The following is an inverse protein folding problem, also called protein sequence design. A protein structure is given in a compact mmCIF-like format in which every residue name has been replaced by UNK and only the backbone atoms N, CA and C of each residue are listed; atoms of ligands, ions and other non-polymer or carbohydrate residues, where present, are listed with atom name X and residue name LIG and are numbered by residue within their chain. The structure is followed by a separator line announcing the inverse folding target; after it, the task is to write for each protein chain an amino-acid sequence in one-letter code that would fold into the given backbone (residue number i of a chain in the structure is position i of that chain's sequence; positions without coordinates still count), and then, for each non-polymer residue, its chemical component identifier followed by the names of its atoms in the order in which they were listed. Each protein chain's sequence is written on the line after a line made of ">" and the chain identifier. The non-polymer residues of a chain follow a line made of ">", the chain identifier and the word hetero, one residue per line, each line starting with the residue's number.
data_IF_357818237484
#
_entry.id   IF_357818237484
#
_cell.length_a   1.000
_cell.length_b   1.000
_cell.length_c   1.000
_cell.angle_alpha   90.00
_cell.angle_beta   90.00
_cell.angle_gamma   90.00
#
_symmetry.space_group_name_H-M   'P 1'
#
loop_
_entity.id
_entity.type
_entity.pdbx_description
1 polymer ?
#
# COMPACT_ATOMS: atom_id res chain seq x y z
N UNK A 1 15.10 -12.00 18.89
CA UNK A 1 15.37 -11.81 17.43
C UNK A 1 15.41 -10.43 17.10
N UNK A 2 16.88 -10.27 16.73
CA UNK A 2 17.27 -9.00 16.00
C UNK A 2 16.36 -9.02 14.82
N UNK A 3 16.30 -7.13 14.59
CA UNK A 3 16.00 -6.78 13.87
C UNK A 3 16.78 -6.44 12.33
N UNK A 4 17.91 -7.26 12.72
CA UNK A 4 18.66 -6.95 11.55
C UNK A 4 18.87 -8.43 10.23
N UNK A 5 17.74 -8.67 10.41
CA UNK A 5 17.46 -9.79 9.24
C UNK A 5 17.52 -9.22 7.92
N UNK A 6 18.39 -9.00 6.72
CA UNK A 6 17.60 -8.24 5.78
C UNK A 6 16.37 -8.87 5.40
N UNK A 7 15.27 -8.19 5.04
CA UNK A 7 14.24 -8.76 4.40
C UNK A 7 14.71 -9.27 2.91
N UNK A 8 14.11 -10.28 2.01
CA UNK A 8 14.35 -10.28 0.95
C UNK A 8 13.01 -9.75 0.19
N UNK A 9 13.13 -9.31 -0.77
CA UNK A 9 12.25 -8.54 -1.98
C UNK A 9 10.83 -9.53 -1.94
N UNK A 10 9.78 -8.72 -1.91
CA UNK A 10 8.43 -9.42 -2.06
C UNK A 10 8.31 -9.16 -4.21
N UNK A 11 7.78 -10.05 -3.70
CA UNK A 11 7.44 -9.56 -5.63
C UNK A 11 5.40 -10.13 -5.65
N UNK A 12 4.81 -8.95 -5.99
CA UNK A 12 3.33 -9.07 -6.47
C UNK A 12 3.25 -8.47 -7.72
N UNK A 13 2.52 -9.62 -8.42
CA UNK A 13 2.15 -9.00 -9.64
C UNK A 13 0.16 -8.02 -9.61
N UNK A 14 0.02 -7.42 -10.07
CA UNK A 14 -1.78 -6.91 -10.10
C UNK A 14 -1.73 -6.31 -11.60
N UNK A 15 -3.58 -6.65 -11.89
CA UNK A 15 -4.16 -6.08 -12.68
C UNK A 15 -4.23 -4.83 -12.46
N UNK A 16 -4.17 -4.04 -13.98
CA UNK A 16 -4.44 -2.72 -14.25
C UNK A 16 -5.12 -2.09 -15.46
N UNK A 17 -5.64 -1.58 -16.09
CA UNK A 17 -6.46 -1.35 -16.52
C UNK A 17 -5.98 -0.20 -17.81
N UNK A 18 -4.97 0.69 -17.09
CA UNK A 18 -4.62 1.71 -18.15
C UNK A 18 -3.19 1.80 -17.33
N UNK A 19 -2.17 1.22 -18.38
CA UNK A 19 -0.54 0.81 -17.54
C UNK A 19 -0.55 2.56 -17.54
N UNK A 20 -0.24 3.30 -18.42
CA UNK A 20 0.28 4.38 -18.55
C UNK A 20 -0.26 5.34 -17.44
N UNK A 21 -1.23 5.12 -16.74
CA UNK A 21 -1.91 5.89 -15.78
C UNK A 21 -1.21 5.37 -14.28
N UNK A 22 -1.10 3.75 -14.23
CA UNK A 22 -0.90 3.46 -13.25
C UNK A 22 0.66 3.44 -12.90
N UNK A 23 1.51 3.59 -13.86
CA UNK A 23 2.62 4.21 -14.00
C UNK A 23 3.35 5.27 -13.64
N UNK A 24 2.12 6.49 -13.63
CA UNK A 24 2.32 8.00 -13.36
C UNK A 24 1.91 7.78 -11.87
N UNK A 25 1.05 7.03 -11.71
CA UNK A 25 0.70 7.01 -10.24
C UNK A 25 1.74 6.25 -9.05
N UNK A 26 2.54 5.35 -9.68
CA UNK A 26 3.19 4.82 -8.73
C UNK A 26 4.78 5.17 -8.40
N UNK A 27 4.79 5.71 -9.94
CA UNK A 27 6.13 6.86 -9.80
C UNK A 27 6.21 8.42 -9.20
N UNK A 28 5.16 9.00 -9.79
CA UNK A 28 4.75 10.30 -9.17
C UNK A 28 3.98 10.57 -7.65
N UNK A 29 3.35 9.81 -7.66
CA UNK A 29 2.18 9.71 -6.57
C UNK A 29 3.04 9.09 -5.18
N UNK A 30 3.48 7.59 -5.44
CA UNK A 30 4.15 7.31 -4.32
C UNK A 30 5.62 7.17 -4.39
N UNK A 31 6.54 7.88 -5.25
CA UNK A 31 7.65 8.05 -5.57
C UNK A 31 8.69 6.38 -6.05
N UNK A 32 7.84 5.47 -6.45
CA UNK A 32 8.26 4.13 -7.18
C UNK A 32 9.34 4.38 -8.60
N UNK A 33 10.44 3.84 -8.21
CA UNK A 33 11.46 3.86 -9.30
C UNK A 33 10.91 2.45 -10.28
N UNK A 34 10.67 2.62 -11.96
CA UNK A 34 10.35 1.95 -12.35
C UNK A 34 11.69 1.05 -13.12
N UNK A 35 11.10 -0.31 -12.95
CA UNK A 35 12.65 -1.65 -13.69
C UNK A 35 12.06 -1.88 -15.33
N UNK A 36 11.50 -2.97 -15.49
CA UNK A 36 11.85 -3.53 -16.60
C UNK A 36 9.83 -2.93 -17.52
N UNK A 37 9.94 -2.97 -18.53
CA UNK A 37 8.63 -2.61 -18.91
C UNK A 37 8.91 -3.16 -20.39
N UNK A 38 7.25 -3.32 -20.82
CA UNK A 38 7.21 -3.82 -22.26
C UNK A 38 5.48 -3.05 -22.16
N UNK A 39 5.02 -3.39 -23.71
CA UNK A 39 3.43 -2.35 -24.00
C UNK A 39 2.51 -2.85 -23.03
N UNK A 40 2.55 -4.38 -22.00
CA UNK A 40 1.36 -4.56 -21.45
C UNK A 40 1.73 -4.71 -19.92
N UNK A 41 3.19 -4.89 -19.45
CA UNK A 41 3.25 -4.86 -17.92
C UNK A 41 4.87 -3.89 -17.63
N UNK A 42 4.66 -3.50 -16.47
CA UNK A 42 5.84 -2.61 -16.12
C UNK A 42 6.15 -2.94 -14.43
N UNK A 43 7.46 -3.26 -14.37
CA UNK A 43 7.83 -3.52 -12.98
C UNK A 43 8.19 -2.02 -12.22
N UNK A 44 7.73 -2.14 -11.35
CA UNK A 44 8.01 -0.97 -9.86
C UNK A 44 9.10 -1.10 -9.31
N UNK A 45 9.43 -0.56 -8.56
CA UNK A 45 10.42 -0.69 -6.90
C UNK A 45 9.28 0.44 -6.11
N UNK A 46 8.72 -0.51 -5.08
CA UNK A 46 7.75 -0.14 -4.32
C UNK A 46 8.86 -0.60 -2.87
N UNK A 47 9.55 0.55 -2.54
CA UNK A 47 9.95 0.39 -0.99
C UNK A 47 10.86 -0.45 -1.08
N UNK A 48 11.36 -1.05 -2.08
CA UNK A 48 12.38 -2.01 -2.37
C UNK A 48 11.90 -3.41 -2.88
N UNK A 49 10.88 -3.53 -2.89
CA UNK A 49 9.89 -5.01 -3.03
C UNK A 49 9.75 -4.27 -5.05
N UNK A 50 9.39 -5.83 -5.19
CA UNK A 50 8.78 -5.81 -6.57
C UNK A 50 7.32 -5.24 -6.84
N UNK A 51 6.99 -4.77 -7.61
CA UNK A 51 5.56 -4.62 -8.30
C UNK A 51 5.49 -4.69 -9.47
N UNK A 52 4.32 -5.84 -10.26
CA UNK A 52 4.65 -5.63 -11.42
C UNK A 52 2.94 -5.15 -12.10
N UNK A 53 2.99 -4.46 -12.85
CA UNK A 53 1.70 -3.94 -13.19
C UNK A 53 1.18 -5.01 -14.82
N UNK A 54 0.42 -5.51 -14.92
CA UNK A 54 0.31 -6.48 -15.89
C UNK A 54 -1.77 -5.20 -16.56
N UNK A 55 -1.51 -4.76 -17.89
CA UNK A 55 -2.23 -4.89 -18.36
C UNK A 55 -3.60 -5.81 -18.59
N UNK A 56 -4.69 -5.32 -18.20
CA UNK A 56 -5.43 -6.16 -18.37
C UNK A 56 -6.75 -5.92 -18.46
N UNK A 57 -7.96 -6.09 -19.24
CA UNK A 57 -9.49 -5.41 -19.34
C UNK A 57 -9.96 -5.06 -18.11
N UNK A 58 -10.95 -4.24 -17.60
CA UNK A 58 -11.27 -3.77 -16.69
C UNK A 58 -12.73 -5.00 -16.49
N UNK A 59 -12.59 -5.09 -15.17
CA UNK A 59 -13.36 -6.49 -14.92
C UNK A 59 -14.48 -5.59 -14.36
N UNK A 60 -16.11 -6.25 -14.47
CA UNK A 60 -16.92 -6.12 -13.75
C UNK A 60 -17.47 -6.81 -12.43
N UNK A 61 -15.73 -7.19 -12.03
CA UNK A 61 -16.37 -7.93 -10.45
C UNK A 61 -16.29 -7.16 -9.30
N UNK A 62 -17.01 -6.98 -8.38
CA UNK A 62 -17.26 -6.40 -7.30
C UNK A 62 -16.21 -6.76 -6.31
N UNK A 63 -15.72 -5.38 -5.79
CA UNK A 63 -14.22 -5.35 -4.82
C UNK A 63 -15.73 -5.86 -3.12
N UNK A 64 -14.67 -6.81 -2.73
CA UNK A 64 -15.30 -7.86 -1.55
C UNK A 64 -14.61 -6.18 -0.24
N UNK A 65 -15.20 -6.72 0.43
CA UNK A 65 -14.67 -5.76 1.99
C UNK A 65 -15.08 -6.31 3.22
N UNK A 66 -14.37 -6.13 4.46
CA UNK A 66 -14.34 -6.81 5.38
C UNK A 66 -15.08 -5.42 6.20
N UNK A 67 -16.03 -5.79 7.02
CA UNK A 67 -15.90 -4.35 8.31
C UNK A 67 -14.83 -4.72 9.15
N UNK A 68 -14.00 -3.88 9.75
CA UNK A 68 -13.04 -4.03 10.90
C UNK A 68 -13.03 -2.42 11.29
N UNK A 69 -12.73 -2.12 12.79
CA UNK A 69 -13.19 -1.08 13.43
C UNK A 69 -14.76 0.04 12.79
N UNK A 70 -15.47 -0.72 12.73
CA UNK A 70 -16.88 -0.21 11.83
C UNK A 70 -16.19 0.68 10.52
N UNK A 71 -15.17 0.55 9.60
CA UNK A 71 -14.74 0.18 8.46
C UNK A 71 -15.16 -0.53 7.78
N UNK A 72 -15.40 -0.41 6.25
CA UNK A 72 -15.28 -1.63 5.26
C UNK A 72 -13.75 -1.53 4.51
N UNK A 73 -13.44 -2.07 5.03
CA UNK A 73 -11.84 -2.82 4.51
C UNK A 73 -11.81 -3.44 2.77
N UNK A 74 -11.33 -2.83 1.94
CA UNK A 74 -11.55 -3.74 0.86
C UNK A 74 -10.34 -4.45 1.18
N UNK A 75 -10.84 -6.01 0.40
CA UNK A 75 -9.67 -7.27 0.20
C UNK A 75 -9.78 -7.71 -1.03
N UNK A 76 -8.72 -7.66 -1.89
CA UNK A 76 -7.38 -7.56 -1.50
C UNK A 76 -6.75 -6.28 -1.02
N UNK A 77 -6.23 -5.93 -0.56
CA UNK A 77 -5.10 -5.22 -0.47
C UNK A 77 -3.68 -5.27 -0.23
N UNK A 78 -2.50 -3.95 -0.56
CA UNK A 78 -1.65 -4.34 -0.23
C UNK A 78 -1.13 -2.65 0.38
N UNK A 79 0.69 -3.04 0.37
CA UNK A 79 1.14 -1.99 0.75
C UNK A 79 2.41 -2.32 1.99
N UNK A 80 2.94 -1.02 2.39
CA UNK A 80 4.20 -1.24 2.80
C UNK A 80 3.78 -0.71 4.13
N UNK A 81 4.74 -1.50 5.33
CA UNK A 81 4.72 -1.21 6.81
C UNK A 81 5.74 -0.21 6.55
N UNK A 82 5.84 1.22 7.23
CA UNK A 82 6.78 2.29 7.13
C UNK A 82 6.88 2.18 8.92
N UNK A 83 8.18 3.21 8.87
CA UNK A 83 8.19 3.50 9.87
C UNK A 83 7.73 4.85 10.74
N UNK A 84 7.43 4.89 11.84
CA UNK A 84 6.40 5.59 12.68
C UNK A 84 6.55 6.98 12.04
N UNK A 85 7.77 7.41 11.79
CA UNK A 85 7.93 8.78 11.37
C UNK A 85 7.98 8.94 10.23
N UNK A 86 8.20 8.01 9.28
CA UNK A 86 7.66 8.00 7.71
C UNK A 86 6.36 8.41 7.53
N UNK A 87 5.71 7.82 8.38
CA UNK A 87 3.97 7.52 8.12
C UNK A 87 2.91 8.87 7.76
N UNK A 88 3.35 9.85 8.67
CA UNK A 88 2.65 10.88 8.40
C UNK A 88 3.19 12.09 7.51
N UNK A 89 4.53 11.87 7.21
CA UNK A 89 5.19 12.71 5.91
C UNK A 89 4.60 12.05 4.80
N UNK A 90 4.52 10.25 4.76
CA UNK A 90 4.36 10.10 3.75
C UNK A 90 2.63 10.83 3.18
N UNK A 91 1.97 10.11 4.29
CA UNK A 91 0.37 10.60 4.33
C UNK A 91 0.16 12.41 4.09
N UNK A 92 1.12 13.24 4.45
CA UNK A 92 0.87 14.12 3.96
C UNK A 92 1.44 14.89 2.32
N UNK A 93 2.40 14.09 1.97
CA UNK A 93 2.77 14.08 0.84
C UNK A 93 1.44 13.48 -0.07
N UNK A 94 0.93 12.52 0.30
CA UNK A 94 -0.44 11.30 -0.70
C UNK A 94 -1.65 12.92 -0.94
N UNK A 95 -1.96 13.48 0.44
CA UNK A 95 -2.59 14.49 0.24
C UNK A 95 -1.94 15.82 -0.74
N UNK A 96 -0.93 16.36 -0.22
CA UNK A 96 -0.46 17.25 -1.50
C UNK A 96 -0.57 16.74 -3.01
N UNK A 97 -0.56 15.29 -3.01
CA UNK A 97 -1.04 15.10 -4.63
C UNK A 97 -2.42 14.76 -4.72
N UNK A 98 -3.24 15.43 -3.56
CA UNK A 98 -5.10 15.21 -4.10
C UNK A 98 -5.04 13.32 -4.44
N UNK A 99 -4.60 12.92 -2.85
CA UNK A 99 -5.07 11.47 -3.49
C UNK A 99 -6.39 11.48 -2.30
N UNK A 100 -7.27 10.63 -2.84
CA UNK A 100 -8.57 10.62 -1.79
C UNK A 100 -8.59 9.53 -1.15
N UNK A 101 -8.38 9.36 0.28
CA UNK A 101 -8.15 8.11 1.26
C UNK A 101 -10.09 7.35 1.09
N UNK A 102 -9.99 6.15 1.27
CA UNK A 102 -10.71 5.68 1.16
C UNK A 102 -11.37 5.41 2.91
N UNK A 103 -9.98 5.08 3.45
CA UNK A 103 -9.81 5.33 5.17
C UNK A 103 -8.78 6.04 5.46
N UNK A 104 -9.19 7.33 6.20
CA UNK A 104 -8.27 8.50 6.11
C UNK A 104 -7.00 7.51 7.27
N UNK A 105 -6.28 8.58 6.90
CA UNK A 105 -5.11 7.86 8.69
C UNK A 105 -5.85 7.99 10.04
N UNK A 106 -5.67 7.05 10.47
CA UNK A 106 -6.28 6.84 12.23
C UNK A 106 -5.71 5.63 12.64
N UNK A 107 -5.17 5.64 14.24
CA UNK A 107 -4.45 4.79 15.14
C UNK A 107 -5.90 4.07 15.84
N UNK A 108 -5.09 2.63 15.29
CA UNK A 108 -5.52 1.26 15.90
C UNK A 108 -4.75 0.63 17.63
N UNK A 109 -5.45 0.50 18.37
CA UNK A 109 -5.35 -0.33 20.02
C UNK A 109 -3.97 0.40 20.05
N UNK A 110 -4.58 1.84 19.99
CA UNK A 110 -4.12 3.00 20.80
C UNK A 110 -3.90 2.59 22.33
N UNK A 111 -2.07 2.90 22.66
CA UNK A 111 -1.90 2.79 24.27
C UNK A 111 -2.17 1.05 24.25
N UNK A 112 -2.13 0.51 23.25
CA UNK A 112 -2.29 -0.94 23.86
C UNK A 112 -1.18 -1.99 22.76
N UNK A 113 -0.86 -3.13 23.27
CA UNK A 113 0.03 -3.97 22.20
C UNK A 113 -0.16 -4.00 20.76
N UNK A 114 0.33 -3.53 20.05
CA UNK A 114 0.06 -3.81 18.42
C UNK A 114 -0.03 -2.19 17.76
N UNK A 115 -0.24 -1.20 18.94
CA UNK A 115 -0.70 0.32 18.57
C UNK A 115 -0.32 0.55 17.24
N UNK A 116 -0.85 0.67 15.97
CA UNK A 116 -0.69 1.04 14.48
C UNK A 116 -1.41 2.71 14.02
N UNK A 117 -0.84 3.19 13.16
CA UNK A 117 -1.38 3.69 12.40
C UNK A 117 -1.63 3.49 10.76
N UNK A 118 -2.67 3.43 10.09
CA UNK A 118 -3.15 3.18 9.25
C UNK A 118 -4.30 4.16 7.96
N UNK A 119 -3.94 3.54 6.59
CA UNK A 119 -4.61 4.46 5.80
C UNK A 119 -4.90 3.56 4.66
N UNK A 120 -5.87 3.97 3.56
CA UNK A 120 -5.97 2.99 2.75
C UNK A 120 -6.43 4.02 1.74
N UNK A 121 -5.81 4.01 0.15
CA UNK A 121 -6.26 4.88 -0.94
C UNK A 121 -6.35 3.63 -2.38
N UNK A 122 -6.80 4.03 -3.44
CA UNK A 122 -6.99 3.34 -4.71
C UNK A 122 -5.80 3.81 -5.61
N UNK A 123 -5.38 2.68 -6.45
CA UNK A 123 -4.32 2.89 -7.53
C UNK A 123 -5.56 3.43 -8.90
N UNK A 124 -4.74 4.32 -10.20
CA UNK A 124 -6.24 4.48 -10.79
C UNK A 124 -6.75 3.31 -11.70
N UNK A 125 -6.64 1.97 -11.13
CA UNK A 125 -7.46 0.89 -11.61
C UNK A 125 -7.83 0.26 -10.55
N UNK A 126 -8.11 0.54 -9.58
CA UNK A 126 -9.35 0.71 -8.67
C UNK A 126 -8.13 -0.17 -7.13
N UNK A 127 -7.21 -0.83 -7.73
CA UNK A 127 -6.34 -1.55 -6.47
C UNK A 127 -6.24 -1.06 -5.19
N UNK A 128 -6.61 -1.79 -4.05
CA UNK A 128 -6.56 -1.29 -2.85
C UNK A 128 -5.10 -1.16 -2.49
N UNK A 129 -4.77 -0.17 -1.45
CA UNK A 129 -3.69 0.00 -1.17
C UNK A 129 -3.44 0.58 0.60
N UNK A 130 -3.25 -0.11 1.21
CA UNK A 130 -3.09 -0.04 2.71
C UNK A 130 -1.31 0.36 2.89
N UNK A 131 -1.29 1.12 3.80
CA UNK A 131 0.16 1.76 4.06
C UNK A 131 -0.13 1.84 5.89
N UNK A 132 0.37 1.15 6.45
CA UNK A 132 0.73 1.33 7.88
C UNK A 132 1.91 1.35 8.77
N UNK A 133 1.85 1.74 9.92
CA UNK A 133 3.47 1.98 11.01
C UNK A 133 2.94 1.29 12.26
N UNK A 134 3.43 0.03 12.68
CA UNK A 134 3.84 0.07 14.14
C UNK A 134 4.37 0.67 14.73
N UNK A 135 3.93 1.43 15.81
CA UNK A 135 4.78 2.30 17.07
C UNK A 135 5.94 1.49 17.42
N UNK A 136 5.95 0.39 17.89
CA UNK A 136 6.98 -0.45 17.74
C UNK A 136 6.86 -1.46 16.99
N UNK A 137 7.80 -1.21 16.55
CA UNK A 137 8.25 -2.81 15.14
C UNK A 137 8.63 -4.03 15.79
N UNK A 138 8.92 -4.17 16.90
CA UNK A 138 8.78 -5.31 17.44
C UNK A 138 7.00 -5.95 17.86
N UNK A 139 6.31 -5.68 17.60
CA UNK A 139 5.01 -5.63 18.35
C UNK A 139 3.91 -6.01 16.85
N UNK A 140 4.96 -6.26 15.25
CA UNK A 140 4.20 -6.14 14.27
C UNK A 140 3.03 -8.36 14.73
N UNK A 141 4.17 -8.71 14.89
CA UNK A 141 3.52 -10.16 15.57
C UNK A 141 2.93 -10.69 16.55
N UNK A 142 2.77 -9.28 17.33
CA UNK A 142 2.31 -9.48 18.68
C UNK A 142 1.02 -10.15 19.02
N UNK A 143 1.10 -10.77 19.94
CA UNK A 143 -0.54 -11.51 20.28
C UNK A 143 -1.09 -10.67 21.28
N UNK A 144 -0.22 -10.20 22.26
CA UNK A 144 -0.81 -9.27 23.12
C UNK A 144 -0.01 -8.64 24.26
#
# INVERSE_FOLDING_TARGET
>A
MGIDQKISPFHLAIPVWNLQDCVKFYTGVLGCKTGRSSTHWADMNLFGHQLVLHCKPKTSEKTHANAVDGKQVPVPHFGVLLQWKQFEDFANQLRSKNIEFIIEPYIRFKGSVGEQVTMFFLDPSGNALEFKSFKDPNQIFAKE
#
